data_IF_926397186451
#
_entry.id   IF_926397186451
#
_cell.length_a   1.000
_cell.length_b   1.000
_cell.length_c   1.000
_cell.angle_alpha   90.00
_cell.angle_beta   90.00
_cell.angle_gamma   90.00
#
_symmetry.space_group_name_H-M   'P 1'
#
loop_
_entity.id
_entity.type
_entity.pdbx_description
1 polymer ?
#
# COMPACT_ATOMS: atom_id res chain seq x y z
N UNK A 1 57.01 -38.94 -27.38
CA UNK A 1 57.38 -37.31 -27.14
C UNK A 1 55.88 -37.40 -27.47
N UNK A 2 54.84 -36.98 -26.50
CA UNK A 2 54.86 -35.72 -25.92
C UNK A 2 53.91 -34.25 -26.64
N UNK A 3 52.97 -33.98 -26.41
CA UNK A 3 52.59 -33.45 -25.21
C UNK A 3 51.07 -33.62 -24.56
N UNK A 4 50.95 -33.80 -23.69
CA UNK A 4 49.66 -33.44 -23.01
C UNK A 4 50.07 -31.84 -22.64
N UNK A 5 49.56 -31.12 -23.47
CA UNK A 5 49.05 -29.49 -22.80
C UNK A 5 48.59 -29.32 -21.41
N UNK A 6 48.92 -28.31 -20.50
CA UNK A 6 49.08 -28.03 -18.92
C UNK A 6 47.52 -28.07 -19.41
N UNK A 7 46.34 -28.75 -18.19
CA UNK A 7 45.55 -28.35 -17.67
C UNK A 7 45.18 -27.62 -17.07
N UNK A 8 45.66 -26.05 -17.31
CA UNK A 8 45.25 -24.74 -16.52
C UNK A 8 43.76 -25.23 -16.00
N UNK A 9 43.66 -25.79 -14.59
CA UNK A 9 42.54 -25.55 -13.51
C UNK A 9 42.42 -24.13 -13.44
N UNK A 10 41.61 -23.55 -13.82
CA UNK A 10 40.71 -21.59 -13.18
C UNK A 10 40.63 -21.83 -12.08
N UNK A 11 41.79 -21.58 -11.29
CA UNK A 11 41.43 -21.76 -10.13
C UNK A 11 40.50 -19.76 -9.62
N UNK A 12 40.43 -19.26 -10.75
CA UNK A 12 39.59 -17.72 -10.17
C UNK A 12 38.89 -18.14 -9.02
N UNK A 13 38.53 -17.17 -8.02
CA UNK A 13 37.96 -16.96 -6.91
C UNK A 13 36.79 -16.70 -7.26
N UNK A 14 36.28 -17.67 -7.29
CA UNK A 14 34.20 -17.36 -7.27
C UNK A 14 34.00 -16.23 -6.23
N UNK A 15 33.71 -14.54 -6.33
CA UNK A 15 33.30 -13.87 -5.50
C UNK A 15 32.16 -13.51 -5.43
N UNK A 16 31.36 -14.58 -4.21
CA UNK A 16 29.83 -14.03 -4.14
C UNK A 16 29.53 -13.10 -3.49
N UNK A 17 29.59 -12.10 -4.00
CA UNK A 17 28.67 -10.53 -3.32
C UNK A 17 27.28 -10.59 -3.02
N UNK A 18 27.25 -9.84 -2.10
CA UNK A 18 26.11 -9.84 -1.16
C UNK A 18 25.38 -8.70 -1.75
N UNK A 19 23.91 -8.32 -2.42
CA UNK A 19 23.46 -7.67 -3.30
C UNK A 19 23.37 -6.42 -2.22
N UNK A 20 23.58 -5.31 -2.67
CA UNK A 20 22.93 -3.92 -2.19
C UNK A 20 21.85 -4.09 -1.55
N UNK A 21 22.09 -3.41 -0.28
CA UNK A 21 20.79 -2.87 0.23
C UNK A 21 19.61 -2.14 -0.50
N UNK A 22 18.57 -2.42 -0.40
CA UNK A 22 17.68 -1.49 -1.17
C UNK A 22 17.23 -0.53 -0.25
N UNK A 23 16.22 0.54 -0.84
CA UNK A 23 16.28 1.27 -0.37
C UNK A 23 15.31 1.25 0.90
N UNK A 24 14.69 0.47 0.99
CA UNK A 24 13.82 0.09 2.45
C UNK A 24 14.67 0.19 3.81
N UNK A 25 15.59 -1.18 3.23
CA UNK A 25 16.78 -0.90 4.23
C UNK A 25 17.70 -0.25 4.77
N UNK A 26 17.89 0.81 3.51
CA UNK A 26 18.94 1.89 4.32
C UNK A 26 18.08 2.70 4.98
N UNK A 27 16.67 2.67 5.06
CA UNK A 27 15.75 3.84 5.96
C UNK A 27 15.44 3.24 7.24
N UNK A 28 15.76 1.93 7.12
CA UNK A 28 16.10 0.92 8.53
C UNK A 28 16.14 1.74 9.55
N UNK A 29 15.28 1.66 10.70
CA UNK A 29 15.94 2.71 12.15
C UNK A 29 17.34 1.84 12.62
N UNK A 30 17.28 1.06 12.71
CA UNK A 30 18.85 0.18 13.07
C UNK A 30 20.19 0.74 11.82
N UNK A 31 19.59 0.59 10.69
CA UNK A 31 20.48 1.55 9.85
C UNK A 31 21.03 2.29 9.97
N UNK A 32 19.83 3.56 9.98
CA UNK A 32 20.22 5.34 10.53
C UNK A 32 20.97 5.42 11.84
N UNK A 33 20.18 4.77 12.31
CA UNK A 33 20.55 4.64 13.99
C UNK A 33 22.50 4.35 13.90
N UNK A 34 22.53 3.56 13.55
CA UNK A 34 24.37 2.72 13.76
C UNK A 34 25.14 4.05 12.62
N UNK A 35 24.42 4.62 11.41
CA UNK A 35 24.88 5.67 10.56
C UNK A 35 25.07 6.54 11.68
N UNK A 36 24.11 7.59 12.45
CA UNK A 36 24.50 8.18 12.66
C UNK A 36 25.47 8.37 14.18
N UNK A 37 25.57 6.78 14.86
CA UNK A 37 26.82 6.73 15.74
C UNK A 37 27.86 6.52 15.42
N UNK A 38 28.02 6.45 13.97
CA UNK A 38 29.51 5.87 12.86
C UNK A 38 30.25 7.71 12.87
N UNK A 39 29.24 8.74 12.73
CA UNK A 39 29.41 9.97 11.79
C UNK A 39 28.83 9.70 10.78
N UNK A 40 28.76 8.88 9.90
CA UNK A 40 28.51 8.89 8.43
C UNK A 40 27.45 9.95 8.39
N UNK A 41 27.31 10.15 7.24
CA UNK A 41 26.37 11.54 6.16
C UNK A 41 24.80 10.84 6.73
N UNK A 42 23.99 11.26 7.31
CA UNK A 42 22.68 11.14 6.71
C UNK A 42 21.70 12.05 6.76
N UNK A 43 20.95 11.70 5.54
CA UNK A 43 20.57 12.77 4.73
C UNK A 43 18.45 12.79 5.15
N UNK A 44 18.72 13.63 5.93
CA UNK A 44 16.94 14.36 6.36
C UNK A 44 16.42 15.00 5.71
N UNK A 45 14.81 14.45 4.93
CA UNK A 45 14.04 15.14 3.29
C UNK A 45 12.91 15.48 4.27
N UNK A 46 12.23 16.45 4.31
CA UNK A 46 10.68 16.27 4.41
C UNK A 46 10.13 16.04 3.61
N UNK A 47 9.03 14.66 4.04
CA UNK A 47 8.40 14.00 3.24
C UNK A 47 6.96 15.18 3.00
N UNK A 48 6.53 14.53 1.51
CA UNK A 48 5.31 15.85 0.71
C UNK A 48 4.46 15.63 1.35
N UNK A 49 3.30 16.54 1.81
CA UNK A 49 2.50 16.46 2.84
C UNK A 49 3.02 16.35 4.30
N UNK A 50 4.20 16.77 4.49
CA UNK A 50 4.55 16.42 6.35
C UNK A 50 3.80 17.33 6.64
N UNK A 51 3.38 17.64 7.80
CA UNK A 51 2.34 18.49 8.83
C UNK A 51 1.09 18.39 8.50
N UNK A 52 0.11 18.10 7.35
CA UNK A 52 -1.01 18.10 7.08
C UNK A 52 -1.74 17.08 7.44
N UNK A 53 -3.33 17.17 7.57
CA UNK A 53 -3.93 16.28 8.17
C UNK A 53 -5.26 16.39 6.50
N UNK A 54 -5.23 15.61 5.33
CA UNK A 54 -5.93 15.59 4.55
C UNK A 54 -6.91 14.66 4.71
N UNK A 55 -7.68 14.56 4.65
CA UNK A 55 -9.26 14.07 4.69
C UNK A 55 -9.18 13.30 3.31
N UNK A 56 -9.58 12.12 3.63
CA UNK A 56 -10.04 10.52 2.40
C UNK A 56 -10.45 10.98 1.66
N UNK A 57 -11.41 11.82 1.65
CA UNK A 57 -12.42 12.61 0.47
C UNK A 57 -11.42 13.35 -0.34
N UNK A 58 -10.71 14.06 0.09
CA UNK A 58 -10.02 15.20 -0.79
C UNK A 58 -8.97 15.12 -1.52
N UNK A 59 -8.75 13.80 -2.08
CA UNK A 59 -7.94 13.59 -3.16
C UNK A 59 -8.35 11.75 -3.81
N UNK A 60 -7.76 11.60 -5.10
CA UNK A 60 -7.81 10.68 -5.45
C UNK A 60 -7.08 9.81 -4.93
N UNK A 61 -7.37 8.23 -4.74
CA UNK A 61 -6.52 7.51 -3.99
C UNK A 61 -5.25 6.70 -5.26
N UNK A 62 -5.43 6.93 -6.31
CA UNK A 62 -4.79 6.53 -7.69
C UNK A 62 -3.33 7.55 -7.64
N UNK A 63 -2.40 7.13 -8.11
CA UNK A 63 -1.56 7.74 -9.02
C UNK A 63 -1.73 9.51 -9.91
N UNK A 64 -2.04 10.28 -9.67
CA UNK A 64 -2.44 11.40 -10.34
C UNK A 64 -1.34 11.40 -11.49
N UNK A 65 -0.27 11.55 -11.50
CA UNK A 65 0.74 11.28 -12.80
C UNK A 65 0.54 10.15 -13.54
N UNK A 66 -0.04 8.94 -13.51
CA UNK A 66 0.04 7.96 -13.88
C UNK A 66 -1.71 7.76 -14.79
N UNK A 67 -2.45 8.73 -14.39
CA UNK A 67 -3.85 8.87 -14.74
C UNK A 67 -3.68 10.12 -15.75
N UNK A 68 -2.93 10.35 -15.64
CA UNK A 68 -2.63 12.22 -16.59
C UNK A 68 -1.89 11.68 -17.80
N UNK A 69 -1.23 10.43 -17.85
CA UNK A 69 -0.51 9.68 -18.79
C UNK A 69 -0.87 8.71 -19.31
N UNK A 70 -2.48 7.89 -19.12
CA UNK A 70 -2.69 7.53 -19.58
C UNK A 70 -4.33 7.38 -20.06
N UNK A 71 -3.75 7.85 -21.30
CA UNK A 71 -5.05 8.50 -22.26
C UNK A 71 -6.19 7.69 -22.74
N UNK A 72 -5.90 6.21 -22.45
CA UNK A 72 -6.47 5.38 -23.36
C UNK A 72 -7.51 4.53 -22.65
N UNK A 73 -7.59 4.26 -21.10
CA UNK A 73 -8.09 3.09 -20.49
C UNK A 73 -8.79 4.14 -19.64
N UNK A 74 -10.62 4.45 -19.76
CA UNK A 74 -11.18 5.44 -19.55
C UNK A 74 -11.74 4.47 -17.77
N UNK A 75 -11.68 3.33 -17.90
CA UNK A 75 -12.12 2.16 -16.98
C UNK A 75 -11.80 2.04 -15.49
N UNK A 76 -12.57 2.18 -14.22
CA UNK A 76 -11.91 1.87 -13.05
C UNK A 76 -12.84 0.36 -12.47
N UNK A 77 -11.83 -0.82 -11.58
CA UNK A 77 -12.35 -1.20 -11.23
C UNK A 77 -12.96 -0.97 -10.01
N UNK A 78 -14.25 -1.56 -10.17
CA UNK A 78 -15.28 -1.05 -8.97
C UNK A 78 -15.06 -1.77 -7.97
N UNK A 79 -15.98 -1.62 -6.71
CA UNK A 79 -16.00 -2.26 -5.28
C UNK A 79 -16.42 -4.11 -6.08
N UNK A 80 -15.60 -5.38 -5.63
CA UNK A 80 -16.52 -6.70 -6.11
C UNK A 80 -17.62 -6.69 -5.26
N UNK A 81 -18.59 -7.75 -5.88
CA UNK A 81 -20.04 -8.27 -5.61
C UNK A 81 -19.68 -8.80 -4.20
N UNK A 82 -18.42 -9.94 -3.57
CA UNK A 82 -18.06 -9.52 -2.23
C UNK A 82 -18.34 -8.60 -1.20
N UNK A 83 -17.26 -7.91 -1.74
CA UNK A 83 -17.13 -6.92 -0.87
C UNK A 83 -18.29 -6.06 -0.39
N UNK A 84 -19.11 -5.65 -1.53
CA UNK A 84 -20.63 -5.36 -0.87
C UNK A 84 -21.40 -5.56 -0.40
N UNK A 85 -21.50 -7.53 -0.42
CA UNK A 85 -22.37 -8.12 0.21
C UNK A 85 -21.70 -8.48 1.64
N UNK A 86 -20.21 -8.85 2.10
CA UNK A 86 -19.78 -8.47 3.59
C UNK A 86 -19.75 -7.13 4.23
N UNK A 87 -20.46 -5.79 3.37
CA UNK A 87 -19.87 -4.59 4.65
C UNK A 87 -21.19 -4.17 4.69
N UNK A 88 -22.33 -4.99 4.10
CA UNK A 88 -24.36 -4.71 4.29
C UNK A 88 -24.28 -6.22 5.34
N UNK A 89 -23.50 -6.82 5.11
CA UNK A 89 -23.92 -8.31 6.50
C UNK A 89 -23.48 -7.22 7.71
N UNK A 90 -22.00 -7.45 7.66
CA UNK A 90 -21.46 -6.39 8.84
C UNK A 90 -22.14 -5.38 9.66
N UNK A 91 -22.73 -4.17 8.73
CA UNK A 91 -23.65 -3.55 9.26
C UNK A 91 -25.02 -4.04 10.07
N UNK A 92 -25.75 -5.16 8.88
CA UNK A 92 -27.31 -5.59 9.64
C UNK A 92 -26.91 -5.91 10.94
N UNK A 93 -25.78 -7.28 11.28
CA UNK A 93 -25.36 -7.31 12.62
C UNK A 93 -24.98 -6.25 13.73
N UNK A 94 -24.42 -5.58 13.21
CA UNK A 94 -24.11 -4.57 13.94
C UNK A 94 -25.51 -3.32 14.28
N UNK A 95 -26.62 -3.92 13.58
CA UNK A 95 -27.82 -2.98 13.73
C UNK A 95 -27.66 -1.61 13.18
N UNK A 96 -26.73 -1.18 12.58
CA UNK A 96 -26.41 0.43 12.28
C UNK A 96 -27.04 0.60 10.95
N UNK A 97 -27.80 2.08 10.99
CA UNK A 97 -28.32 2.51 9.35
C UNK A 97 -26.93 2.54 8.77
N UNK A 98 -27.10 3.08 7.34
CA UNK A 98 -25.97 3.59 6.69
C UNK A 98 -25.96 4.88 7.00
N UNK A 99 -26.95 6.07 7.40
CA UNK A 99 -26.40 7.27 8.26
C UNK A 99 -25.49 7.64 9.49
N UNK A 100 -26.01 6.22 10.48
CA UNK A 100 -25.30 6.12 11.81
C UNK A 100 -23.45 5.69 11.42
N UNK A 101 -23.45 4.63 10.45
CA UNK A 101 -22.31 3.95 9.65
C UNK A 101 -21.60 5.26 9.02
N UNK A 102 -22.33 5.64 8.47
CA UNK A 102 -21.25 7.36 8.04
C UNK A 102 -20.85 8.17 8.90
N UNK A 103 -21.75 8.45 9.99
CA UNK A 103 -21.14 9.37 10.82
C UNK A 103 -19.98 9.10 11.43
N UNK A 104 -19.80 7.56 12.34
CA UNK A 104 -19.00 6.83 12.61
C UNK A 104 -17.69 7.26 12.04
N UNK A 105 -17.71 6.54 10.78
CA UNK A 105 -16.52 6.64 9.97
C UNK A 105 -15.91 8.22 9.81
N UNK A 106 -16.98 9.71 10.03
CA UNK A 106 -16.97 10.72 9.11
C UNK A 106 -16.99 10.49 7.61
N UNK A 107 -17.81 10.00 7.59
CA UNK A 107 -18.02 9.98 5.98
C UNK A 107 -19.56 10.42 4.93
N UNK A 108 -19.80 10.89 4.17
CA UNK A 108 -21.01 10.77 3.80
C UNK A 108 -21.90 9.77 3.41
N UNK A 109 -23.05 9.80 3.79
CA UNK A 109 -24.07 8.89 3.68
C UNK A 109 -23.88 8.08 2.06
N UNK A 110 -24.13 8.66 1.09
CA UNK A 110 -23.75 8.49 -0.10
C UNK A 110 -22.56 7.67 -0.25
N UNK A 111 -21.64 8.11 0.27
CA UNK A 111 -20.17 6.85 -0.11
C UNK A 111 -20.43 5.48 0.33
N UNK A 112 -21.55 5.69 1.52
CA UNK A 112 -21.71 4.03 1.97
C UNK A 112 -22.33 3.52 0.98
N UNK A 113 -23.47 4.01 0.80
CA UNK A 113 -24.63 3.76 -0.02
C UNK A 113 -24.03 3.09 -1.65
N UNK A 114 -22.90 4.19 -2.09
CA UNK A 114 -21.89 4.02 -3.38
C UNK A 114 -21.24 2.41 -3.22
N UNK A 115 -20.48 2.05 -1.82
CA UNK A 115 -19.81 0.84 -1.83
C UNK A 115 -20.91 -0.27 -1.35
N UNK A 116 -22.09 0.00 -1.02
CA UNK A 116 -23.43 -1.46 -0.79
C UNK A 116 -23.97 -1.32 -2.18
N UNK A 117 -23.88 -0.79 -2.87
CA UNK A 117 -24.51 -0.63 -4.58
C UNK A 117 -23.39 -1.36 -5.39
N UNK A 118 -22.27 -1.04 -5.15
CA UNK A 118 -20.89 -1.22 -6.04
C UNK A 118 -20.44 -0.49 -7.05
N UNK A 119 -20.83 0.69 -6.77
CA UNK A 119 -20.84 1.84 -7.86
C UNK A 119 -19.03 2.31 -7.63
N UNK A 120 -18.99 2.26 -6.15
CA UNK A 120 -17.48 3.11 -5.60
C UNK A 120 -16.28 2.16 -5.99
N UNK A 121 -15.37 3.63 -6.45
CA UNK A 121 -14.20 3.28 -6.91
C UNK A 121 -13.47 2.60 -5.30
N UNK A 122 -12.55 1.49 -5.14
CA UNK A 122 -12.48 0.82 -3.54
C UNK A 122 -11.35 1.78 -2.72
N UNK A 123 -11.66 2.86 -1.99
CA UNK A 123 -10.45 3.66 -1.42
C UNK A 123 -10.38 2.80 -0.07
N UNK A 124 -8.69 2.51 -0.25
CA UNK A 124 -8.13 1.63 1.02
C UNK A 124 -8.57 2.48 2.52
N UNK A 125 -8.40 4.26 2.13
CA UNK A 125 -8.77 4.72 3.86
C UNK A 125 -10.25 4.46 4.06
N UNK A 126 -10.83 4.32 3.55
CA UNK A 126 -12.35 4.19 3.71
C UNK A 126 -12.44 2.79 4.10
N UNK A 127 -11.71 2.13 3.37
CA UNK A 127 -11.91 0.45 4.17
C UNK A 127 -11.47 0.03 5.19
N UNK A 128 -10.36 0.93 5.32
CA UNK A 128 -9.58 0.83 6.36
C UNK A 128 -10.60 1.45 8.16
N UNK A 129 -11.17 2.23 7.29
CA UNK A 129 -12.22 3.09 8.77
C UNK A 129 -13.54 1.81 8.70
N UNK A 130 -14.08 0.98 7.45
CA UNK A 130 -15.19 0.43 7.24
C UNK A 130 -14.75 -0.61 8.11
N UNK A 131 -13.57 -1.71 8.20
CA UNK A 131 -13.29 -2.91 8.80
C UNK A 131 -13.35 -2.52 10.55
N UNK A 132 -12.31 -0.94 10.71
CA UNK A 132 -12.82 -0.61 12.29
C UNK A 132 -13.83 -0.29 12.89
N UNK A 133 -14.70 0.41 12.07
CA UNK A 133 -16.28 0.57 12.47
C UNK A 133 -17.41 -0.75 12.67
N UNK A 134 -16.81 -1.79 11.86
CA UNK A 134 -17.64 -2.87 11.71
C UNK A 134 -17.13 -3.92 11.97
N UNK A 135 -15.78 -3.89 12.13
CA UNK A 135 -15.09 -5.18 13.15
C UNK A 135 -14.93 -6.11 12.41
N UNK A 136 -14.90 -6.29 10.99
CA UNK A 136 -14.60 -7.36 10.23
C UNK A 136 -13.62 -6.78 9.27
N UNK A 137 -13.22 -8.18 8.64
CA UNK A 137 -12.55 -8.09 7.61
C UNK A 137 -12.50 -8.11 6.41
N UNK A 138 -12.94 -6.86 5.71
CA UNK A 138 -13.29 -6.75 4.56
C UNK A 138 -12.49 -7.09 3.47
N UNK A 139 -11.26 -6.54 3.89
CA UNK A 139 -10.41 -7.07 2.41
C UNK A 139 -9.94 -8.67 2.36
N UNK A 140 -10.42 -9.40 2.19
CA UNK A 140 -10.30 -10.60 1.85
C UNK A 140 -8.98 -11.13 2.00
N UNK A 141 -8.20 -11.03 2.97
CA UNK A 141 -6.60 -11.68 3.39
C UNK A 141 -6.64 -12.12 4.69
N UNK A 142 -6.67 -13.52 4.99
CA UNK A 142 -6.52 -14.16 5.91
C UNK A 142 -4.87 -13.79 5.62
#
# INVERSE_FOLDING_TARGET
MAGIGPMTQDWEPVVIRKKAPNSAAKRDEKTVNAARRAGADVESVRKFNAGTNKAASSGTSLNTKRLDDDTENLTHERVPTELKKAIMQARTEKKLTQSQLAQIINEKPQVIQEYESGKAIPNQQILSKLERALGAKLRGKK
#
